data_IF_452649641090
#
_entry.id   IF_452649641090
#
_cell.length_a   1.000
_cell.length_b   1.000
_cell.length_c   1.000
_cell.angle_alpha   90.00
_cell.angle_beta   90.00
_cell.angle_gamma   90.00
#
_symmetry.space_group_name_H-M   'P 1'
#
loop_
_entity.id
_entity.type
_entity.pdbx_description
1 polymer ?
#
# COMPACT_ATOMS: atom_id res chain seq x y z
N UNK A 1 8.50 8.85 -14.96
CA UNK A 1 8.49 10.67 -14.83
C UNK A 1 6.28 10.49 -14.69
N UNK A 2 5.79 10.52 -15.98
CA UNK A 2 4.52 10.62 -15.96
C UNK A 2 3.25 10.04 -14.47
N UNK A 3 4.00 9.01 -14.43
CA UNK A 3 2.98 8.35 -13.30
C UNK A 3 3.32 9.64 -11.88
N UNK A 4 3.99 9.49 -11.42
CA UNK A 4 4.50 10.44 -10.51
C UNK A 4 3.87 12.07 -10.54
N UNK A 5 3.50 12.31 -11.89
CA UNK A 5 2.90 13.29 -11.58
C UNK A 5 1.71 13.18 -12.23
N UNK A 6 1.09 12.24 -12.82
CA UNK A 6 -0.43 11.92 -12.40
C UNK A 6 -1.01 11.45 -11.03
N UNK A 7 -0.24 10.93 -10.83
CA UNK A 7 -0.59 11.02 -8.49
C UNK A 7 -0.45 12.43 -8.13
N UNK A 8 0.22 12.97 -8.59
CA UNK A 8 0.71 14.03 -7.97
C UNK A 8 -0.91 15.04 -8.50
N UNK A 9 -1.16 15.27 -9.57
CA UNK A 9 -2.40 15.76 -9.92
C UNK A 9 -3.51 15.53 -9.39
N UNK A 10 -3.67 14.15 -9.12
CA UNK A 10 -4.62 13.62 -8.34
C UNK A 10 -5.00 13.91 -7.44
N UNK A 11 -3.63 14.07 -6.22
CA UNK A 11 -3.40 14.24 -4.81
C UNK A 11 -4.44 16.16 -4.94
N UNK A 12 -3.62 16.57 -5.77
CA UNK A 12 -4.07 18.39 -5.93
C UNK A 12 -5.32 17.96 -6.51
N UNK A 13 -5.97 17.73 -7.20
CA UNK A 13 -7.52 17.80 -7.70
C UNK A 13 -8.33 17.45 -6.32
N UNK A 14 -8.26 17.51 -5.03
CA UNK A 14 -8.54 17.05 -3.85
C UNK A 14 -9.29 17.86 -3.30
N UNK A 15 -10.56 18.01 -2.96
CA UNK A 15 -11.27 19.40 -2.47
C UNK A 15 -10.69 18.96 -0.90
N UNK A 16 -9.85 18.59 -0.46
CA UNK A 16 -9.73 18.83 1.34
C UNK A 16 -8.14 17.43 1.74
N UNK A 17 -8.10 17.39 2.44
CA UNK A 17 -6.89 16.99 3.36
C UNK A 17 -6.84 15.48 2.98
N UNK A 18 -8.81 15.17 3.74
CA UNK A 18 -9.11 13.61 3.94
C UNK A 18 -9.57 13.08 2.42
N UNK A 19 -9.72 13.83 1.68
CA UNK A 19 -10.08 13.14 0.28
C UNK A 19 -8.38 13.35 -0.75
N UNK A 20 -7.68 13.94 -0.36
CA UNK A 20 -5.71 14.09 -0.87
C UNK A 20 -5.72 12.42 -0.19
N UNK A 21 -5.38 12.29 0.91
CA UNK A 21 -4.86 11.09 1.40
C UNK A 21 -6.22 10.14 0.73
N UNK A 22 -7.77 9.67 0.67
CA UNK A 22 -8.02 8.96 0.39
C UNK A 22 -7.92 8.10 -1.02
N UNK A 23 -7.17 9.11 -1.87
CA UNK A 23 -6.81 9.14 -2.94
C UNK A 23 -5.50 8.64 -3.23
N UNK A 24 -4.26 8.59 -1.88
CA UNK A 24 -3.11 8.23 -1.83
C UNK A 24 -3.29 6.91 -1.41
N UNK A 25 -4.16 6.60 -0.25
CA UNK A 25 -4.12 5.47 0.60
C UNK A 25 -5.26 4.29 -0.26
N UNK A 26 -6.23 4.51 -0.86
CA UNK A 26 -6.96 3.87 -1.40
C UNK A 26 -7.22 3.42 -3.11
N UNK A 27 -7.87 2.60 -3.54
CA UNK A 27 -7.69 2.17 -4.92
C UNK A 27 -8.40 2.85 -5.68
N UNK A 28 -9.61 3.07 -4.80
CA UNK A 28 -10.47 3.79 -5.57
C UNK A 28 -11.15 5.12 -5.15
N UNK A 29 -10.28 5.60 -3.93
CA UNK A 29 -9.95 7.25 -3.34
C UNK A 29 -11.49 7.05 -2.75
N UNK A 30 -11.92 6.26 -1.88
CA UNK A 30 -13.31 6.70 -1.21
C UNK A 30 -12.27 6.64 0.25
N UNK A 31 -12.64 7.21 1.27
CA UNK A 31 -12.34 7.73 2.52
C UNK A 31 -13.13 6.80 3.21
N UNK A 32 -12.27 6.21 4.27
CA UNK A 32 -12.60 5.82 5.47
C UNK A 32 -13.51 7.10 5.98
N UNK A 33 -15.03 6.55 6.51
CA UNK A 33 -15.66 7.78 7.05
C UNK A 33 -15.42 7.56 8.84
N UNK A 34 -14.81 8.12 9.24
CA UNK A 34 -14.46 8.30 10.64
C UNK A 34 -14.71 9.11 11.37
N UNK A 35 -15.96 8.95 12.31
CA UNK A 35 -16.21 10.33 13.36
C UNK A 35 -14.80 10.09 14.41
N UNK A 36 -15.22 11.55 14.77
CA UNK A 36 -13.85 11.67 15.67
C UNK A 36 -12.64 11.93 15.54
N UNK A 37 -12.24 12.02 14.11
CA UNK A 37 -10.40 12.01 13.82
C UNK A 37 -10.00 13.38 14.27
N UNK A 38 -8.81 13.53 14.98
CA UNK A 38 -8.14 14.58 15.48
C UNK A 38 -7.70 15.80 14.62
N UNK A 39 -8.10 17.02 14.93
CA UNK A 39 -7.90 18.00 13.97
C UNK A 39 -6.16 18.32 13.13
N UNK A 40 -5.69 17.64 14.19
CA UNK A 40 -4.14 17.78 13.58
C UNK A 40 -3.67 17.05 12.55
N UNK A 41 -3.22 17.67 11.01
CA UNK A 41 -3.01 16.47 10.19
C UNK A 41 -2.37 15.68 10.02
N UNK A 42 -1.57 15.74 11.01
CA UNK A 42 -0.44 14.85 10.98
C UNK A 42 -0.94 13.45 12.11
N UNK A 43 -1.33 13.89 13.16
CA UNK A 43 -2.20 12.88 14.09
C UNK A 43 -3.45 12.17 13.39
N UNK A 44 -4.13 12.74 12.64
CA UNK A 44 -4.90 12.64 11.82
C UNK A 44 -4.95 11.36 10.91
N UNK A 45 -3.85 11.87 10.03
CA UNK A 45 -3.10 10.53 9.02
C UNK A 45 -2.96 9.51 9.73
N UNK A 46 -2.02 9.46 10.77
CA UNK A 46 -1.90 8.54 11.62
C UNK A 46 -2.80 7.60 12.05
N UNK A 47 -3.65 8.16 12.75
CA UNK A 47 -5.08 7.67 12.69
C UNK A 47 -5.48 6.96 11.91
N UNK A 48 -5.98 7.21 10.59
CA UNK A 48 -6.95 6.78 9.67
C UNK A 48 -5.41 6.02 9.05
N UNK A 49 -4.02 5.56 9.12
CA UNK A 49 -3.12 4.08 8.69
C UNK A 49 -3.11 3.23 10.04
N UNK A 50 -3.47 3.64 11.08
CA UNK A 50 -3.54 2.86 11.91
C UNK A 50 -4.60 1.97 12.00
N UNK A 51 -5.86 2.85 11.50
CA UNK A 51 -7.00 2.28 11.07
C UNK A 51 -7.49 0.91 9.96
N UNK A 52 -6.52 1.80 9.20
CA UNK A 52 -6.80 0.83 7.79
C UNK A 52 -5.38 0.26 6.93
N UNK A 53 -4.63 0.94 6.57
CA UNK A 53 -3.13 0.60 6.18
C UNK A 53 -2.36 -0.70 6.72
N UNK A 54 -2.38 -0.29 8.05
CA UNK A 54 -1.87 -1.03 9.07
C UNK A 54 -2.00 -2.45 9.47
N UNK A 55 -3.74 -2.50 9.04
CA UNK A 55 -4.15 -3.61 9.27
C UNK A 55 -4.06 -4.75 8.12
N UNK A 56 -4.64 -3.81 7.52
CA UNK A 56 -5.49 -4.71 6.16
C UNK A 56 -4.05 -4.90 4.83
N UNK A 57 -3.12 -4.11 5.30
CA UNK A 57 -2.15 -4.00 4.09
C UNK A 57 -1.19 -4.89 4.97
N UNK A 58 -0.37 -4.04 5.86
CA UNK A 58 1.12 -4.47 6.19
C UNK A 58 1.10 -5.70 7.50
N UNK A 59 -0.11 -5.90 8.30
CA UNK A 59 -0.07 -6.69 9.05
C UNK A 59 -1.00 -8.34 8.67
N UNK A 60 -1.51 -7.78 7.59
CA UNK A 60 -2.36 -9.23 6.99
C UNK A 60 -1.04 -9.68 5.73
N UNK A 61 -0.54 -8.83 5.71
CA UNK A 61 0.77 -9.37 4.72
C UNK A 61 2.14 -10.12 5.54
N UNK A 62 2.13 -9.60 6.22
CA UNK A 62 3.32 -10.38 7.26
C UNK A 62 2.89 -11.52 8.16
N UNK A 63 1.54 -11.54 8.84
CA UNK A 63 0.62 -12.85 9.39
C UNK A 63 0.29 -13.61 7.90
N UNK A 64 0.03 -13.57 6.91
CA UNK A 64 -0.05 -14.48 5.94
C UNK A 64 0.98 -15.25 5.76
N UNK A 65 2.21 -14.53 5.06
CA UNK A 65 3.47 -14.81 4.91
C UNK A 65 4.33 -15.98 5.84
N UNK A 66 4.36 -15.30 7.05
CA UNK A 66 4.97 -16.11 8.27
C UNK A 66 3.89 -17.17 8.80
N UNK A 67 2.54 -17.14 8.28
CA UNK A 67 1.78 -18.10 9.07
C UNK A 67 1.63 -19.33 7.62
N UNK A 68 2.35 -19.31 6.51
CA UNK A 68 2.40 -20.07 5.78
C UNK A 68 3.48 -21.48 5.91
N UNK A 69 4.39 -20.94 6.90
CA UNK A 69 5.30 -21.82 7.51
C UNK A 69 5.13 -22.11 9.14
N UNK A 70 3.91 -21.42 9.70
CA UNK A 70 3.99 -21.82 10.71
C UNK A 70 4.09 -20.63 11.84
N UNK A 71 5.21 -19.80 11.28
CA UNK A 71 5.67 -18.73 11.84
C UNK A 71 4.80 -17.59 12.49
N UNK A 72 4.79 -17.55 14.32
CA UNK A 72 3.72 -16.48 14.74
C UNK A 72 4.96 -15.49 14.85
N UNK A 73 4.90 -14.23 14.29
CA UNK A 73 4.76 -13.02 14.25
C UNK A 73 4.72 -12.22 15.41
N UNK A 74 4.94 -11.69 16.36
CA UNK A 74 5.24 -10.29 17.14
C UNK A 74 5.50 -9.44 16.84
N UNK A 75 4.74 -8.11 17.00
CA UNK A 75 5.12 -6.45 16.75
C UNK A 75 5.24 -5.92 18.16
N UNK A 76 6.53 -5.47 18.31
CA UNK A 76 6.67 -4.67 19.81
C UNK A 76 5.91 -3.48 20.12
N UNK A 77 6.06 -2.77 18.26
CA UNK A 77 5.77 -1.14 18.24
C UNK A 77 4.14 -1.25 18.61
N UNK A 78 3.57 -2.70 18.02
CA UNK A 78 2.24 -2.47 18.79
C UNK A 78 1.64 -2.96 19.52
N UNK A 79 2.60 -2.91 20.50
CA UNK A 79 1.96 -3.44 22.10
C UNK A 79 1.34 -1.98 22.56
N UNK A 80 0.31 -1.91 23.35
CA UNK A 80 -1.14 -1.30 23.86
C UNK A 80 -0.42 0.47 24.53
N UNK A 81 0.90 0.15 24.85
CA UNK A 81 1.32 0.82 25.96
C UNK A 81 2.38 1.81 24.84
N UNK A 82 3.11 1.38 23.94
CA UNK A 82 3.76 1.71 22.24
C UNK A 82 2.72 2.57 21.59
N UNK A 83 1.76 2.21 21.26
CA UNK A 83 0.47 2.78 21.21
C UNK A 83 0.18 4.31 21.44
N UNK A 84 -0.32 3.66 22.98
CA UNK A 84 -0.54 5.36 23.61
C UNK A 84 0.54 6.07 23.71
N UNK A 85 2.09 5.88 23.96
CA UNK A 85 3.09 6.89 23.87
C UNK A 85 3.24 7.73 22.63
N UNK A 86 2.79 6.49 21.39
CA UNK A 86 3.36 7.25 20.09
C UNK A 86 1.92 8.16 19.62
N UNK A 87 0.54 8.10 20.31
CA UNK A 87 -0.32 8.77 19.95
C UNK A 87 -0.05 10.20 20.88
N UNK A 88 0.26 9.94 22.11
CA UNK A 88 1.30 11.22 22.92
C UNK A 88 1.98 12.00 22.69
N UNK A 89 2.80 11.66 22.07
CA UNK A 89 4.17 12.32 21.64
C UNK A 89 3.28 13.67 20.50
N UNK A 90 4.03 15.04 20.88
CA UNK A 90 3.77 15.82 19.77
C UNK A 90 4.12 16.09 18.42
N UNK A 91 4.21 16.79 17.40
CA UNK A 91 4.25 16.39 16.08
C UNK A 91 6.00 17.23 15.57
N UNK A 92 6.23 17.69 16.57
CA UNK A 92 8.10 17.81 16.47
C UNK A 92 9.07 16.71 16.91
N UNK A 93 8.44 15.97 17.67
CA UNK A 93 9.05 14.74 18.12
C UNK A 93 8.86 13.65 17.10
N UNK A 94 8.12 13.62 15.91
CA UNK A 94 7.53 12.69 15.12
C UNK A 94 8.55 13.47 13.86
N UNK A 95 8.39 14.51 13.47
CA UNK A 95 8.82 15.02 12.44
C UNK A 95 9.58 15.88 12.59
N UNK A 96 10.87 16.41 11.88
CA UNK A 96 11.72 17.32 11.74
C UNK A 96 12.01 17.89 10.44
N UNK A 97 12.82 18.98 10.49
CA UNK A 97 13.40 19.12 9.25
C UNK A 97 14.46 18.44 8.41
N UNK A 98 14.91 17.04 9.17
CA UNK A 98 16.13 16.22 8.56
C UNK A 98 14.72 14.99 8.54
N UNK A 99 13.60 15.15 8.53
CA UNK A 99 12.65 13.89 8.33
C UNK A 99 11.84 13.65 9.58
N UNK A 100 11.33 12.21 8.82
CA UNK A 100 10.32 11.52 10.03
C UNK A 100 11.25 10.71 11.04
N UNK A 101 10.37 10.09 11.82
CA UNK A 101 10.30 9.29 12.75
C UNK A 101 11.92 9.63 13.55
N UNK A 102 11.86 11.17 13.97
CA UNK A 102 12.91 11.48 14.46
C UNK A 102 13.15 11.16 16.47
N UNK A 103 11.73 11.02 17.00
CA UNK A 103 12.32 10.35 18.58
C UNK A 103 13.01 8.88 18.10
N UNK A 104 12.37 8.25 17.23
CA UNK A 104 12.69 6.33 17.13
C UNK A 104 14.52 6.62 16.84
N UNK A 105 14.76 7.42 15.78
CA UNK A 105 16.02 8.05 15.15
C UNK A 105 16.85 8.56 16.39
N UNK A 106 16.46 9.32 17.36
CA UNK A 106 17.34 9.79 18.91
C UNK A 106 17.26 8.44 19.50
N UNK A 107 16.11 7.16 19.76
CA UNK A 107 16.88 6.53 20.87
C UNK A 107 17.29 5.43 20.06
N UNK A 108 17.41 5.31 18.65
CA UNK A 108 18.36 4.22 18.21
C UNK A 108 19.97 4.69 18.19
N UNK A 109 19.98 5.78 18.21
CA UNK A 109 21.36 6.55 17.89
C UNK A 109 22.03 6.19 18.82
N UNK A 110 21.53 5.84 20.38
CA UNK A 110 22.12 5.37 21.38
C UNK A 110 22.81 4.76 21.69
N UNK A 111 22.22 3.99 20.65
CA UNK A 111 22.78 2.14 20.58
C UNK A 111 23.64 1.59 19.68
N UNK A 112 23.41 2.36 18.31
CA UNK A 112 24.20 2.29 16.87
C UNK A 112 24.49 3.32 16.48
N UNK A 113 25.59 3.56 15.44
CA UNK A 113 25.80 5.18 14.96
C UNK A 113 24.71 4.86 13.94
N UNK A 114 24.87 6.10 13.46
CA UNK A 114 23.50 7.05 12.37
C UNK A 114 24.15 6.39 11.57
N UNK A 115 25.39 6.52 11.01
CA UNK A 115 25.40 6.08 9.41
C UNK A 115 24.72 4.58 9.07
N UNK A 116 24.91 3.24 10.22
CA UNK A 116 24.46 2.05 9.87
C UNK A 116 23.12 2.65 9.63
N UNK A 117 21.47 3.48 9.86
CA UNK A 117 20.55 3.38 10.02
C UNK A 117 20.03 4.62 8.97
N UNK A 118 20.93 5.35 9.24
CA UNK A 118 20.10 6.77 8.31
C UNK A 118 20.93 6.94 6.96
N UNK A 119 19.78 6.58 6.25
CA UNK A 119 19.93 6.36 4.14
C UNK A 119 18.63 6.62 3.95
N UNK A 120 19.04 7.00 2.43
CA UNK A 120 17.94 7.44 1.64
C UNK A 120 16.49 6.53 2.11
N UNK A 121 15.35 7.11 1.93
CA UNK A 121 14.16 6.17 1.79
C UNK A 121 13.87 5.23 0.24
N UNK A 122 14.09 4.35 0.60
CA UNK A 122 13.53 3.15 -0.29
C UNK A 122 12.43 2.72 -0.14
N UNK A 123 11.62 2.88 -0.84
CA UNK A 123 10.00 2.42 -0.46
C UNK A 123 9.85 0.64 -1.20
N UNK A 124 9.06 -0.04 -0.34
CA UNK A 124 8.79 -1.53 -0.74
C UNK A 124 8.23 -1.43 -1.81
N UNK A 125 8.08 -1.13 -2.77
CA UNK A 125 7.36 -1.62 -3.86
C UNK A 125 8.56 -2.46 -5.04
N UNK A 126 7.55 -3.22 -5.41
CA UNK A 126 7.97 -4.16 -6.34
C UNK A 126 7.45 -3.99 -7.97
N UNK A 127 8.51 -3.91 -8.71
CA UNK A 127 8.14 -3.76 -10.57
C UNK A 127 7.35 -4.62 -10.84
N UNK A 128 5.98 -4.35 -10.24
CA UNK A 128 4.41 -5.51 -11.04
C UNK A 128 4.71 -5.00 -12.41
N UNK A 129 4.78 -3.69 -13.08
CA UNK A 129 4.16 -3.58 -13.93
C UNK A 129 5.20 -3.79 -15.01
N UNK A 130 6.94 -4.19 -14.52
CA UNK A 130 7.98 -4.21 -15.33
C UNK A 130 7.67 -5.93 -15.58
N UNK A 131 7.28 -6.38 -14.68
CA UNK A 131 6.93 -8.01 -14.39
C UNK A 131 6.16 -8.57 -14.97
N UNK A 132 4.62 -7.58 -15.30
CA UNK A 132 3.56 -8.14 -16.02
C UNK A 132 3.76 -7.85 -17.81
N UNK A 133 4.59 -6.87 -18.02
CA UNK A 133 5.32 -6.18 -19.43
C UNK A 133 6.04 -7.97 -19.58
N UNK A 134 6.87 -8.22 -19.13
CA UNK A 134 7.92 -9.35 -19.30
C UNK A 134 7.78 -10.72 -18.30
N UNK A 135 8.36 -11.17 -17.52
CA UNK A 135 8.40 -12.59 -17.53
C UNK A 135 7.29 -13.24 -16.73
N UNK A 136 6.31 -12.19 -16.21
CA UNK A 136 4.45 -12.84 -15.66
C UNK A 136 4.06 -12.49 -16.83
N UNK A 137 4.31 -12.20 -18.14
CA UNK A 137 3.17 -11.77 -19.17
C UNK A 137 2.34 -13.10 -19.35
N UNK A 138 2.94 -14.13 -20.10
CA UNK A 138 2.40 -15.49 -20.13
C UNK A 138 1.57 -16.00 -19.01
N UNK A 139 2.21 -15.99 -17.77
CA UNK A 139 1.42 -16.32 -16.64
C UNK A 139 -0.07 -14.96 -16.53
N UNK A 140 0.38 -14.10 -16.70
CA UNK A 140 -1.20 -13.20 -16.44
C UNK A 140 -2.48 -13.17 -17.56
N UNK A 141 -1.43 -13.56 -18.93
CA UNK A 141 -2.60 -13.72 -20.22
C UNK A 141 -3.39 -15.19 -19.69
N UNK A 142 -2.96 -16.25 -19.40
CA UNK A 142 -3.35 -16.95 -18.93
C UNK A 142 -4.39 -17.20 -17.77
N UNK A 143 -3.95 -16.38 -16.82
CA UNK A 143 -5.16 -16.18 -15.93
C UNK A 143 -6.41 -15.27 -16.48
N UNK A 144 -5.90 -14.73 -17.04
CA UNK A 144 -6.84 -13.38 -17.43
C UNK A 144 -8.12 -14.25 -18.82
N UNK A 145 -7.50 -14.83 -19.48
CA UNK A 145 -7.84 -16.11 -20.24
C UNK A 145 -8.65 -17.28 -19.61
N UNK A 146 -8.95 -17.52 -18.46
CA UNK A 146 -9.40 -18.76 -17.64
C UNK A 146 -10.97 -18.74 -17.88
N UNK A 147 -11.24 -19.68 -17.85
CA UNK A 147 -12.72 -19.93 -18.04
C UNK A 147 -13.08 -19.75 -16.52
N UNK A 148 -12.82 -19.91 -15.16
CA UNK A 148 -13.27 -19.68 -13.92
C UNK A 148 -13.41 -18.17 -14.10
N UNK A 149 -12.68 -17.12 -14.77
CA UNK A 149 -12.68 -15.81 -14.17
C UNK A 149 -13.68 -14.99 -15.09
N UNK A 150 -13.63 -15.91 -16.58
CA UNK A 150 -15.30 -15.51 -17.08
C UNK A 150 -16.54 -15.98 -16.38
N UNK A 151 -16.81 -17.23 -16.21
CA UNK A 151 -17.65 -17.65 -15.64
C UNK A 151 -18.13 -17.44 -14.07
N UNK A 152 -17.25 -16.58 -13.76
CA UNK A 152 -17.50 -15.65 -12.26
C UNK A 152 -18.65 -14.70 -11.78
N UNK A 153 -18.82 -13.94 -13.64
CA UNK A 153 -19.19 -12.87 -13.27
C UNK A 153 -18.62 -11.53 -12.36
N UNK A 154 -17.38 -11.73 -11.57
CA UNK A 154 -17.00 -10.77 -10.93
C UNK A 154 -16.46 -9.77 -11.34
N UNK A 155 -16.08 -10.14 -12.83
CA UNK A 155 -14.79 -8.80 -13.67
C UNK A 155 -15.52 -8.59 -14.82
N UNK A 156 -15.57 -6.96 -15.22
CA UNK A 156 -15.82 -6.94 -16.29
C UNK A 156 -14.99 -6.93 -17.28
N UNK A 157 -14.96 -7.92 -18.37
CA UNK A 157 -13.72 -8.36 -19.19
C UNK A 157 -13.66 -7.38 -20.17
N UNK A 158 -14.47 -6.46 -20.64
CA UNK A 158 -14.25 -5.58 -21.85
C UNK A 158 -13.54 -4.33 -20.93
N UNK A 159 -13.71 -3.84 -19.77
CA UNK A 159 -12.46 -3.21 -19.17
C UNK A 159 -11.34 -3.79 -18.91
N UNK A 160 -10.87 -4.66 -18.24
CA UNK A 160 -9.76 -5.67 -18.23
C UNK A 160 -9.04 -5.64 -19.11
N UNK A 161 -9.59 -6.18 -20.30
CA UNK A 161 -9.06 -6.30 -21.87
C UNK A 161 -8.31 -4.85 -22.36
N UNK A 162 -9.13 -3.94 -21.77
CA UNK A 162 -8.68 -2.62 -22.28
C UNK A 162 -7.71 -2.24 -21.51
N UNK A 163 -7.68 -2.22 -19.90
CA UNK A 163 -6.29 -2.24 -19.65
C UNK A 163 -4.82 -2.78 -19.51
N UNK A 164 -5.78 -4.26 -19.70
CA UNK A 164 -3.98 -5.03 -20.43
C UNK A 164 -3.62 -4.50 -21.42
N UNK A 165 -4.02 -3.81 -22.40
CA UNK A 165 -3.91 -3.54 -23.83
C UNK A 165 -3.09 -2.31 -23.48
N UNK A 166 -3.91 -1.48 -22.65
CA UNK A 166 -2.71 -0.42 -22.28
C UNK A 166 -1.52 -0.62 -21.76
N UNK A 167 -1.72 -0.96 -20.87
CA UNK A 167 -0.20 -1.85 -19.91
C UNK A 167 0.58 -2.46 -20.59
N UNK A 168 0.20 -3.61 -21.14
CA UNK A 168 1.10 -4.47 -21.98
C UNK A 168 1.86 -3.24 -23.39
N UNK A 169 1.09 -2.54 -24.07
CA UNK A 169 1.72 -1.55 -25.21
C UNK A 169 2.66 -0.12 -24.17
N UNK A 170 2.64 -0.60 -23.09
CA UNK A 170 3.41 0.75 -22.12
C UNK A 170 3.29 1.59 -22.37
N UNK A 171 1.68 2.33 -22.86
CA UNK A 171 0.83 3.68 -22.55
C UNK A 171 0.38 4.05 -21.55
N UNK A 172 0.21 3.31 -20.72
CA UNK A 172 -0.29 3.31 -19.51
C UNK A 172 0.27 2.47 -17.81
N UNK A 173 0.63 2.57 -16.50
CA UNK A 173 0.87 1.76 -15.99
C UNK A 173 -0.75 1.48 -15.27
N UNK A 174 -0.77 0.02 -15.63
CA UNK A 174 -2.17 -0.43 -15.04
C UNK A 174 -2.23 -1.35 -14.05
N UNK A 175 -0.59 -1.81 -13.62
CA UNK A 175 -0.25 -3.00 -12.57
C UNK A 175 -1.20 -3.24 -11.56
N UNK A 176 -1.68 -1.74 -10.70
CA UNK A 176 -2.31 -2.07 -9.82
C UNK A 176 -3.96 -2.73 -9.91
N UNK A 177 -4.44 -1.92 -10.93
CA UNK A 177 -6.11 -2.17 -10.79
C UNK A 177 -5.47 -4.11 -11.72
N UNK A 178 -4.57 -4.45 -12.59
CA UNK A 178 -4.55 -5.68 -12.68
C UNK A 178 -3.87 -6.78 -11.82
N UNK A 179 -2.96 -6.35 -11.02
CA UNK A 179 -3.17 -7.28 -10.15
C UNK A 179 -3.97 -7.82 -9.32
N UNK A 180 -5.25 -7.01 -8.71
CA UNK A 180 -6.08 -6.97 -8.24
C UNK A 180 -7.04 -8.41 -9.35
N UNK A 181 -6.90 -8.37 -10.18
CA UNK A 181 -8.01 -9.37 -10.79
C UNK A 181 -7.19 -9.94 -11.21
N UNK A 182 -6.04 -10.45 -11.27
CA UNK A 182 -4.85 -11.45 -11.56
C UNK A 182 -4.79 -12.36 -10.14
N UNK A 183 -5.07 -11.99 -9.02
CA UNK A 183 -5.03 -12.30 -7.63
C UNK A 183 -6.42 -13.17 -7.94
N UNK A 184 -6.84 -12.10 -7.49
CA UNK A 184 -8.97 -13.34 -8.34
C UNK A 184 -9.23 -14.26 -8.48
N UNK A 185 -8.29 -13.83 -9.89
CA UNK A 185 -8.06 -15.03 -10.89
C UNK A 185 -7.60 -16.54 -10.51
N UNK A 186 -6.54 -15.98 -9.86
CA UNK A 186 -5.22 -17.27 -9.28
C UNK A 186 -5.77 -17.75 -7.99
N UNK A 187 -6.78 -17.36 -7.31
CA UNK A 187 -7.35 -17.47 -6.27
C UNK A 187 -8.92 -18.72 -6.86
N UNK A 188 -9.45 -17.75 -7.97
CA UNK A 188 -10.08 -19.04 -8.20
C UNK A 188 -10.22 -20.60 -8.93
N UNK A 189 -9.07 -20.50 -9.64
CA UNK A 189 -7.92 -21.55 -9.91
C UNK A 189 -7.46 -22.04 -8.68
N UNK A 190 -7.11 -21.49 -7.79
CA UNK A 190 -6.47 -22.88 -6.67
C UNK A 190 -7.82 -23.48 -6.13
N UNK A 191 -9.12 -23.29 -6.36
CA UNK A 191 -10.11 -23.87 -5.53
C UNK A 191 -10.51 -25.17 -6.57
N UNK A 192 -9.57 -25.70 -7.13
CA UNK A 192 -10.44 -26.41 -8.16
C UNK A 192 -10.52 -28.19 -7.54
#
# INVERSE_FOLDING_TARGET
PGETLHKLATVLAARDLDAAYARLATSDGEAMAQDDLPDDPLTRFRALDAAGYLPDDVLTKVDRASMSVALEVRVPMLAPAMIRLAFSLPPDLLVRADGGKAVLRDALARHVPRPLFEREKTGFSFPVGAWLRGPLRGWAEGLLASRRLRESGLVDRARTGRLWAEHRAGRRDRASALWAVLMLAAWLESRA
#
